data_IF_424610928410
#
_entry.id   IF_424610928410
#
_cell.length_a   1.000
_cell.length_b   1.000
_cell.length_c   1.000
_cell.angle_alpha   90.00
_cell.angle_beta   90.00
_cell.angle_gamma   90.00
#
_symmetry.space_group_name_H-M   'P 1'
#
loop_
_entity.id
_entity.type
_entity.pdbx_description
1 polymer ?
#
# COMPACT_ATOMS: atom_id res chain seq x y z
N UNK A 1 10.41 3.58 18.21
CA UNK A 1 10.55 3.76 16.79
C UNK A 1 11.15 3.33 16.07
N UNK A 2 10.74 2.77 15.09
CA UNK A 2 11.16 1.17 13.98
C UNK A 2 12.09 2.34 12.88
N UNK A 3 13.43 2.92 12.88
CA UNK A 3 14.04 3.32 12.08
C UNK A 3 14.41 3.02 10.65
N UNK A 4 13.99 1.90 10.85
CA UNK A 4 14.42 0.72 9.32
C UNK A 4 12.54 1.47 8.59
N UNK A 5 11.53 1.54 9.09
CA UNK A 5 10.41 1.95 8.27
C UNK A 5 10.54 3.32 7.98
N UNK A 6 10.89 4.12 8.73
CA UNK A 6 10.85 5.23 8.62
C UNK A 6 11.64 5.98 7.58
N UNK A 7 13.00 5.32 7.30
CA UNK A 7 13.98 5.32 6.18
C UNK A 7 13.12 4.92 4.74
N UNK A 8 12.86 4.06 4.83
CA UNK A 8 12.32 3.13 3.63
C UNK A 8 10.97 4.11 3.25
N UNK A 9 9.96 4.58 4.07
CA UNK A 9 9.05 5.69 3.70
C UNK A 9 9.53 6.91 3.02
N UNK A 10 10.67 7.46 3.69
CA UNK A 10 11.16 8.61 3.41
C UNK A 10 11.80 8.35 2.32
N UNK A 11 12.59 7.28 1.57
CA UNK A 11 12.68 7.10 0.51
C UNK A 11 12.07 6.57 -0.92
N UNK A 12 11.05 6.00 -0.11
CA UNK A 12 9.95 5.32 -1.10
C UNK A 12 9.33 6.83 -1.94
N UNK A 13 8.84 7.81 -1.15
CA UNK A 13 8.39 9.06 -1.70
C UNK A 13 9.43 9.76 -2.12
N UNK A 14 10.11 9.79 -2.14
CA UNK A 14 11.54 10.65 -2.64
C UNK A 14 11.60 9.75 -4.14
N UNK A 15 11.70 8.61 -4.10
CA UNK A 15 11.69 7.53 -5.51
C UNK A 15 10.21 8.01 -6.20
N UNK A 16 9.37 7.76 -5.41
CA UNK A 16 8.61 7.25 -6.29
C UNK A 16 7.67 9.11 -6.81
N UNK A 17 8.05 10.16 -6.22
CA UNK A 17 8.28 11.66 -7.36
C UNK A 17 9.01 11.66 -7.97
N UNK A 18 10.52 11.37 -8.05
CA UNK A 18 11.49 11.31 -9.11
C UNK A 18 10.77 10.34 -10.55
N UNK A 19 9.72 9.27 -10.06
CA UNK A 19 9.50 8.41 -11.06
C UNK A 19 8.48 8.94 -11.63
N UNK A 20 7.57 9.29 -11.14
CA UNK A 20 5.91 9.84 -11.47
C UNK A 20 6.06 11.32 -11.69
N UNK A 21 6.47 11.84 -10.66
CA UNK A 21 6.28 13.75 -10.41
C UNK A 21 4.93 13.38 -9.51
N UNK A 22 4.88 12.51 -9.26
CA UNK A 22 3.58 12.44 -8.25
C UNK A 22 4.05 12.77 -7.04
N UNK A 23 3.72 13.64 -5.76
CA UNK A 23 3.82 13.81 -4.00
C UNK A 23 2.98 13.07 -3.85
N UNK A 24 3.10 11.20 -3.25
CA UNK A 24 2.16 10.76 -2.09
C UNK A 24 2.82 10.50 -0.94
N UNK A 25 1.57 10.81 0.34
CA UNK A 25 2.07 10.08 1.77
C UNK A 25 2.00 9.16 1.77
N UNK A 26 2.93 8.27 2.54
CA UNK A 26 2.74 6.78 3.26
C UNK A 26 2.56 7.09 4.78
N UNK A 27 2.42 7.66 5.27
CA UNK A 27 1.61 8.00 6.64
C UNK A 27 1.42 9.13 7.22
N UNK A 28 0.13 9.19 7.93
CA UNK A 28 -0.12 10.13 8.51
C UNK A 28 0.67 11.25 9.75
N UNK A 29 1.55 10.79 9.99
CA UNK A 29 2.13 10.93 11.42
C UNK A 29 2.68 12.29 11.24
N UNK A 30 3.09 12.57 9.75
CA UNK A 30 4.19 13.56 9.89
C UNK A 30 2.84 15.53 9.52
N UNK A 31 2.02 15.11 8.98
CA UNK A 31 0.74 15.46 8.65
C UNK A 31 -0.57 15.30 9.64
N UNK A 32 -0.94 15.24 10.89
CA UNK A 32 -2.34 14.74 10.93
C UNK A 32 -3.80 15.40 10.30
N UNK A 33 -3.32 16.75 9.25
CA UNK A 33 -4.15 16.97 8.85
C UNK A 33 -4.43 16.03 7.32
N UNK A 34 -3.46 15.97 6.68
CA UNK A 34 -2.99 15.24 5.40
C UNK A 34 -4.05 13.84 5.97
N UNK A 35 -4.47 13.71 5.14
CA UNK A 35 -4.85 11.82 4.90
C UNK A 35 -3.97 11.35 3.69
N UNK A 36 -3.18 10.66 4.19
CA UNK A 36 -2.33 9.43 3.31
C UNK A 36 -2.53 9.08 2.19
N UNK A 37 -2.19 8.68 1.00
CA UNK A 37 -2.48 7.83 0.01
C UNK A 37 -2.98 6.27 0.35
N UNK A 38 -1.69 6.13 1.57
CA UNK A 38 -2.19 5.06 1.66
C UNK A 38 -1.02 4.76 3.17
N UNK A 39 -0.82 3.51 4.10
CA UNK A 39 -0.23 3.42 5.08
C UNK A 39 1.12 2.69 5.10
N UNK A 40 2.24 2.34 4.89
CA UNK A 40 3.15 1.75 4.63
C UNK A 40 3.16 0.62 6.40
N UNK A 41 3.07 -0.30 6.76
CA UNK A 41 3.14 -1.35 8.08
C UNK A 41 4.71 -1.93 7.93
N UNK A 42 5.61 -2.68 8.50
CA UNK A 42 6.46 -3.38 8.72
C UNK A 42 5.69 -4.38 9.87
N UNK A 43 5.58 -5.19 9.52
CA UNK A 43 4.96 -6.83 9.94
C UNK A 43 6.37 -7.90 10.25
N UNK A 44 5.72 -9.07 11.14
CA UNK A 44 6.30 -9.87 11.33
C UNK A 44 7.28 -10.27 9.97
N UNK A 45 8.43 -11.18 10.00
CA UNK A 45 9.25 -11.90 9.22
C UNK A 45 9.66 -11.12 7.64
N UNK A 46 10.00 -9.54 7.83
CA UNK A 46 10.00 -8.73 6.99
C UNK A 46 8.91 -8.64 5.97
N UNK A 47 8.02 -8.13 6.43
CA UNK A 47 6.49 -8.12 5.78
C UNK A 47 6.63 -6.41 5.65
N UNK A 48 6.38 -6.27 4.66
CA UNK A 48 5.68 -4.68 4.18
C UNK A 48 4.40 -4.83 3.71
N UNK A 49 3.63 -3.97 4.50
CA UNK A 49 1.84 -3.64 4.01
C UNK A 49 1.70 -2.23 3.96
N UNK A 50 1.03 -2.49 2.34
CA UNK A 50 0.83 -1.38 1.84
C UNK A 50 -0.92 -1.87 2.36
N UNK A 51 -1.13 -0.73 3.08
CA UNK A 51 -2.68 -0.64 4.01
C UNK A 51 -3.65 0.65 3.30
N UNK A 52 -4.03 0.56 2.67
CA UNK A 52 -5.45 1.22 1.95
C UNK A 52 -6.87 1.16 2.80
N UNK A 53 -7.20 2.00 3.87
CA UNK A 53 -7.87 1.98 5.16
C UNK A 53 -9.16 2.81 4.49
N UNK A 54 -10.18 2.61 4.12
CA UNK A 54 -11.97 3.66 3.77
C UNK A 54 -12.50 3.45 5.38
N UNK A 55 -13.36 4.56 5.51
CA UNK A 55 -13.98 4.69 6.08
C UNK A 55 -15.33 3.73 6.23
N UNK A 56 -16.30 3.24 7.65
CA UNK A 56 -17.13 2.26 7.82
C UNK A 56 -18.18 2.62 6.37
N UNK A 57 -18.51 1.16 6.24
CA UNK A 57 -19.86 1.01 5.22
C UNK A 57 -19.42 1.34 3.40
N UNK A 58 -17.93 1.92 3.21
CA UNK A 58 -17.55 2.08 2.19
C UNK A 58 -17.77 1.22 0.77
N UNK A 59 -17.79 1.61 -0.48
CA UNK A 59 -17.68 0.61 -1.51
C UNK A 59 -16.61 1.16 -2.36
N UNK A 60 -15.45 0.86 -2.47
CA UNK A 60 -13.86 0.47 -3.22
C UNK A 60 -14.65 0.39 -4.50
N UNK A 61 -13.62 1.60 -5.68
CA UNK A 61 -13.87 1.94 -6.52
C UNK A 61 -13.35 0.63 -7.23
N UNK A 62 -13.01 0.50 -8.74
CA UNK A 62 -11.55 0.43 -9.89
C UNK A 62 -10.58 1.45 -9.38
N UNK A 63 -11.21 2.25 -9.39
CA UNK A 63 -9.44 3.18 -9.96
C UNK A 63 -9.08 3.54 -8.53
N UNK A 64 -9.54 3.44 -7.37
CA UNK A 64 -8.98 3.55 -5.63
C UNK A 64 -8.17 2.03 -5.79
N UNK A 65 -9.13 0.60 -6.32
CA UNK A 65 -8.21 -0.95 -6.10
C UNK A 65 -7.17 -0.54 -6.78
N UNK A 66 -7.00 0.08 -8.40
CA UNK A 66 -6.01 0.04 -9.17
C UNK A 66 -5.01 0.96 -8.88
N UNK A 67 -5.20 1.96 -8.14
CA UNK A 67 -4.05 2.62 -7.72
C UNK A 67 -3.46 2.54 -6.40
N UNK A 68 -4.06 1.44 -5.71
CA UNK A 68 -3.39 0.70 -4.59
C UNK A 68 -2.69 -0.72 -4.98
N UNK A 69 -2.90 -1.06 -5.96
CA UNK A 69 -1.60 -2.08 -6.97
C UNK A 69 -0.90 -1.49 -7.29
N UNK A 70 -1.39 -0.57 -8.02
CA UNK A 70 -0.15 0.27 -8.71
C UNK A 70 1.44 0.95 -7.53
N UNK A 71 0.61 1.44 -6.33
CA UNK A 71 1.21 1.37 -5.35
C UNK A 71 2.27 0.28 -4.56
N UNK A 72 1.56 -1.13 -4.66
CA UNK A 72 2.24 -2.12 -4.15
C UNK A 72 3.58 -2.15 -5.35
N UNK A 73 3.33 -2.56 -6.77
CA UNK A 73 3.39 -2.60 -8.08
C UNK A 73 5.20 -1.71 -7.56
N UNK A 74 4.94 0.06 -7.66
CA UNK A 74 5.94 0.30 -7.46
C UNK A 74 6.74 0.50 -6.11
N UNK A 75 6.19 0.05 -4.92
CA UNK A 75 6.52 -0.43 -4.06
C UNK A 75 8.16 -1.63 -3.91
N UNK A 76 7.34 -2.62 -4.95
CA UNK A 76 7.95 -3.66 -5.41
C UNK A 76 9.42 -3.25 -6.49
N UNK A 77 9.07 -2.38 -6.94
CA UNK A 77 10.31 -2.22 -8.22
C UNK A 77 10.80 -1.38 -7.08
N UNK A 78 11.13 -0.41 -6.07
CA UNK A 78 11.85 0.94 -5.30
C UNK A 78 12.53 -0.96 -4.28
N UNK A 79 12.15 -1.63 -3.91
CA UNK A 79 13.08 -2.39 -3.24
C UNK A 79 13.54 -3.74 -3.81
N UNK A 80 13.44 -3.85 -5.20
CA UNK A 80 14.06 -4.74 -5.77
C UNK A 80 15.49 -3.59 -6.18
N UNK A 81 15.20 -2.46 -6.67
CA UNK A 81 16.14 -1.44 -7.14
C UNK A 81 17.15 -1.61 -6.51
N UNK A 82 16.22 -1.21 -4.93
CA UNK A 82 17.68 -0.37 -3.45
C UNK A 82 17.57 -2.13 -2.68
N UNK A 83 18.58 -3.01 -2.92
CA UNK A 83 18.77 -4.23 -2.59
C UNK A 83 19.01 -4.40 -0.65
N UNK A 84 19.49 -3.39 -0.43
CA UNK A 84 19.50 -3.16 0.92
C UNK A 84 18.05 -2.94 1.62
N UNK A 85 17.51 -2.39 1.05
CA UNK A 85 15.97 -2.73 1.77
C UNK A 85 15.41 -3.58 1.11
N UNK A 86 15.25 -3.96 -0.41
CA UNK A 86 14.54 -5.39 -0.01
C UNK A 86 14.91 -6.28 0.40
N UNK A 87 16.21 -6.66 1.51
CA UNK A 87 16.51 -7.92 2.01
C UNK A 87 16.03 -7.79 3.00
N UNK A 88 15.64 -6.86 3.89
CA UNK A 88 14.74 -6.73 5.00
C UNK A 88 13.31 -6.42 4.58
N UNK A 89 12.46 -6.74 3.15
CA UNK A 89 11.23 -7.01 3.30
C UNK A 89 10.96 -7.81 2.34
N UNK A 90 11.70 -8.89 2.34
CA UNK A 90 11.03 -9.99 1.35
C UNK A 90 9.81 -10.50 0.79
N UNK A 91 8.69 -9.86 2.06
CA UNK A 91 7.46 -10.46 1.90
C UNK A 91 7.10 -8.80 1.35
N UNK A 92 6.10 -8.69 0.49
CA UNK A 92 5.47 -7.30 0.28
C UNK A 92 3.84 -7.87 -0.02
N UNK A 93 2.97 -6.98 1.04
CA UNK A 93 1.34 -7.30 0.64
C UNK A 93 0.39 -5.66 0.81
N UNK A 94 -0.52 -6.05 0.09
CA UNK A 94 -1.37 -4.68 -0.21
C UNK A 94 -2.78 -5.74 0.71
N UNK A 95 -3.24 -4.72 1.48
CA UNK A 95 -4.38 -4.89 2.32
C UNK A 95 -5.66 -3.49 2.18
N UNK A 96 -6.70 -3.92 1.81
CA UNK A 96 -7.90 -3.07 2.17
C UNK A 96 -8.65 -3.66 2.86
N UNK A 97 -8.67 -2.25 3.98
CA UNK A 97 -9.58 -2.33 4.84
C UNK A 97 -11.26 -1.49 4.60
N UNK A 98 -11.71 -2.22 4.12
CA UNK A 98 -13.34 -1.90 3.46
C UNK A 98 -14.19 -2.85 3.47
N UNK A 99 -15.57 -2.51 3.96
CA UNK A 99 -16.93 -3.01 3.62
C UNK A 99 -17.18 -4.03 2.76
N UNK A 100 -17.18 -2.81 1.45
CA UNK A 100 -17.70 -3.19 0.34
C UNK A 100 -17.30 -3.25 -1.15
N UNK A 101 -17.30 -3.97 -1.88
CA UNK A 101 -16.40 -4.59 -3.13
C UNK A 101 -17.56 -4.45 -4.56
N UNK A 102 -18.84 -4.42 -4.24
CA UNK A 102 -19.92 -4.34 -5.23
C UNK A 102 -19.84 -3.45 -6.18
N UNK A 103 -18.77 -2.58 -6.07
CA UNK A 103 -18.85 -1.35 -7.32
C UNK A 103 -17.40 -1.91 -7.91
N UNK A 104 -16.75 -3.06 -7.22
CA UNK A 104 -15.54 -3.57 -8.74
C UNK A 104 -15.81 -4.40 -9.41
N UNK A 105 -14.98 -3.99 -11.02
CA UNK A 105 -15.87 -4.88 -12.01
C UNK A 105 -15.31 -6.48 -11.67
N UNK A 106 -15.34 -7.14 -12.85
CA UNK A 106 -15.32 -8.43 -12.57
C UNK A 106 -13.78 -8.97 -12.34
N UNK A 107 -12.89 -8.24 -13.16
CA UNK A 107 -11.40 -8.45 -13.22
C UNK A 107 -10.76 -8.03 -12.20
N UNK A 108 -11.23 -6.74 -11.18
CA UNK A 108 -10.45 -6.29 -9.88
C UNK A 108 -10.81 -7.52 -9.20
N UNK A 109 -12.45 -7.97 -8.84
CA UNK A 109 -12.75 -8.62 -8.15
C UNK A 109 -12.25 -9.98 -8.12
N UNK A 110 -11.67 -10.18 -9.38
CA UNK A 110 -11.35 -11.78 -9.67
C UNK A 110 -9.58 -11.74 -8.76
N UNK A 111 -8.66 -10.10 -9.23
CA UNK A 111 -7.81 -10.43 -8.75
C UNK A 111 -7.53 -10.19 -7.37
N UNK A 112 -8.89 -9.75 -6.80
CA UNK A 112 -8.69 -9.41 -5.17
C UNK A 112 -8.74 -11.12 -4.54
N UNK A 113 -9.03 -11.90 -5.08
CA UNK A 113 -10.03 -13.33 -4.86
C UNK A 113 -8.38 -14.48 -5.23
N UNK A 114 -7.52 -14.50 -6.52
CA UNK A 114 -6.63 -14.52 -6.70
C UNK A 114 -5.64 -14.44 -6.42
N UNK A 115 -5.00 -13.14 -5.88
CA UNK A 115 -3.85 -12.83 -5.73
C UNK A 115 -3.53 -13.49 -4.07
N UNK A 116 -2.32 -13.46 -3.97
CA UNK A 116 -1.91 -14.08 -2.86
C UNK A 116 -1.05 -13.01 -1.98
N UNK A 117 -1.13 -12.00 -2.77
CA UNK A 117 -0.31 -10.93 -2.19
C UNK A 117 -1.31 -9.63 -1.63
N UNK A 118 -2.68 -9.60 -2.13
CA UNK A 118 -3.47 -8.72 -2.09
C UNK A 118 -4.69 -9.35 -1.20
N UNK A 119 -5.17 -8.76 -0.06
CA UNK A 119 -6.64 -8.89 0.97
C UNK A 119 -7.35 -8.34 0.92
N UNK A 120 -8.46 -8.48 1.31
CA UNK A 120 -8.94 -7.35 2.10
C UNK A 120 -10.11 -8.33 3.57
N UNK A 121 -10.07 -6.92 4.34
CA UNK A 121 -10.73 -7.29 5.79
C UNK A 121 -11.65 -6.05 5.50
N UNK A 122 -13.35 -6.71 6.44
CA UNK A 122 -13.18 -5.63 6.71
C UNK A 122 -13.60 -5.21 8.37
N UNK A 123 -14.52 -3.95 8.60
CA UNK A 123 -14.42 -3.47 9.48
C UNK A 123 -15.38 -4.30 10.91
N UNK A 124 -15.68 -5.15 10.34
CA UNK A 124 -16.50 -6.05 10.83
C UNK A 124 -16.44 -7.83 10.80
#
# INVERSE_FOLDING_TARGET
>A
MNDALERVRYSFESWYFKKSNQLISTTSIRDPERRPDFVLLNGPRGTIWVVEIKRIDYHLTDDEFTRAVDYLESLEEFLDDNSEFGAQFPIRRLTFIVDNVDRLSRTNRRLLKESTNVERRSWY
#
